data_IF_275998764369
#
_entry.id   IF_275998764369
#
_cell.length_a   1.000
_cell.length_b   1.000
_cell.length_c   1.000
_cell.angle_alpha   90.00
_cell.angle_beta   90.00
_cell.angle_gamma   90.00
#
_symmetry.space_group_name_H-M   'P 1'
#
loop_
_entity.id
_entity.type
_entity.pdbx_description
1 polymer ?
#
# COMPACT_ATOMS: atom_id res chain seq x y z
N UNK A 1 -18.55 -30.04 -26.66
CA UNK A 1 -18.05 -28.68 -25.74
C UNK A 1 -16.53 -29.16 -25.27
N UNK A 2 -15.27 -28.48 -25.43
CA UNK A 2 -14.33 -28.49 -24.99
C UNK A 2 -14.07 -28.36 -23.55
N UNK A 3 -14.05 -29.26 -22.81
CA UNK A 3 -13.43 -28.84 -21.60
C UNK A 3 -12.09 -28.46 -21.27
N UNK A 4 -11.31 -27.61 -22.24
CA UNK A 4 -9.94 -27.34 -21.87
C UNK A 4 -9.88 -26.02 -21.39
N UNK A 5 -9.23 -25.99 -20.39
CA UNK A 5 -8.94 -24.27 -19.53
C UNK A 5 -8.71 -22.94 -20.56
N UNK A 6 -9.00 -22.18 -20.61
CA UNK A 6 -8.56 -20.70 -21.41
C UNK A 6 -6.86 -20.44 -21.40
N UNK A 7 -6.75 -19.76 -22.48
CA UNK A 7 -5.31 -19.32 -22.33
C UNK A 7 -5.33 -18.09 -21.62
N UNK A 8 -3.98 -17.49 -20.77
CA UNK A 8 -4.28 -16.16 -19.67
C UNK A 8 -5.66 -16.14 -19.09
N UNK A 9 -6.28 -17.32 -18.70
CA UNK A 9 -7.43 -16.92 -17.82
C UNK A 9 -7.14 -17.51 -16.30
N UNK A 10 -7.89 -18.02 -15.43
CA UNK A 10 -8.04 -18.93 -14.55
C UNK A 10 -7.46 -20.08 -14.88
N UNK A 11 -7.31 -20.99 -14.07
CA UNK A 11 -6.28 -22.38 -14.14
C UNK A 11 -5.70 -22.62 -15.26
N UNK A 12 -4.80 -21.30 -16.16
CA UNK A 12 -4.08 -21.99 -16.70
C UNK A 12 -2.89 -22.87 -16.66
N UNK A 13 -2.82 -24.40 -17.29
CA UNK A 13 -1.92 -24.97 -17.21
C UNK A 13 -0.44 -24.17 -17.04
N UNK A 14 0.15 -23.33 -17.36
CA UNK A 14 1.24 -22.44 -16.85
C UNK A 14 1.04 -21.92 -15.45
N UNK A 15 0.10 -22.03 -14.42
CA UNK A 15 -0.35 -21.85 -13.42
C UNK A 15 0.15 -23.25 -12.49
N UNK A 16 0.13 -24.15 -13.15
CA UNK A 16 0.06 -25.49 -12.82
C UNK A 16 -0.95 -26.46 -13.49
N UNK A 17 -1.12 -27.91 -12.71
CA UNK A 17 -2.26 -28.49 -13.23
C UNK A 17 -2.65 -29.39 -12.06
N UNK A 18 -3.84 -29.48 -12.15
CA UNK A 18 -4.26 -30.42 -11.47
C UNK A 18 -5.45 -32.02 -11.30
N UNK A 19 -4.86 -31.87 -12.78
CA UNK A 19 -5.48 -33.12 -13.81
C UNK A 19 -4.42 -33.84 -13.83
N UNK A 20 -4.43 -35.45 -13.50
CA UNK A 20 -3.26 -36.02 -13.10
C UNK A 20 -2.95 -36.72 -14.66
N UNK A 21 -3.86 -36.39 -15.86
CA UNK A 21 -3.36 -36.42 -17.66
C UNK A 21 -2.72 -35.38 -17.97
N UNK A 22 -2.89 -33.92 -17.58
CA UNK A 22 -2.32 -32.98 -17.79
C UNK A 22 -1.06 -32.37 -17.21
N UNK A 23 0.54 -32.15 -17.88
CA UNK A 23 1.33 -31.95 -17.10
C UNK A 23 0.90 -30.39 -17.09
N UNK A 24 1.92 -29.85 -16.34
CA UNK A 24 2.05 -28.36 -16.13
C UNK A 24 2.98 -27.70 -17.49
N UNK A 25 3.04 -26.75 -17.98
CA UNK A 25 3.68 -25.90 -18.99
C UNK A 25 4.81 -25.68 -18.28
N UNK A 26 4.73 -24.66 -17.55
CA UNK A 26 6.20 -24.13 -16.69
C UNK A 26 7.18 -24.87 -16.61
N UNK A 27 6.79 -25.90 -15.54
CA UNK A 27 7.74 -26.71 -14.78
C UNK A 27 7.99 -28.27 -15.67
N UNK A 28 6.70 -28.63 -16.54
CA UNK A 28 6.65 -30.06 -17.27
C UNK A 28 6.25 -31.30 -16.25
N UNK A 29 6.20 -30.96 -15.01
CA UNK A 29 5.69 -31.66 -14.29
C UNK A 29 4.70 -32.52 -13.81
N UNK A 30 4.29 -33.18 -13.47
CA UNK A 30 2.83 -33.83 -13.20
C UNK A 30 1.95 -33.60 -11.58
N UNK A 31 1.17 -33.36 -11.49
CA UNK A 31 0.24 -32.99 -10.43
C UNK A 31 0.89 -33.71 -8.79
N UNK A 32 1.86 -34.44 -8.74
CA UNK A 32 2.29 -35.11 -7.48
C UNK A 32 3.72 -33.88 -7.30
N UNK A 33 4.44 -34.01 -8.14
CA UNK A 33 5.72 -33.26 -7.92
C UNK A 33 5.55 -31.44 -8.51
N UNK A 34 4.73 -31.00 -9.10
CA UNK A 34 4.83 -29.63 -9.09
C UNK A 34 4.14 -28.77 -7.60
N UNK A 35 4.77 -27.79 -7.07
CA UNK A 35 4.53 -26.88 -6.63
C UNK A 35 3.57 -26.11 -6.63
N UNK A 36 3.19 -25.58 -8.25
CA UNK A 36 1.91 -24.32 -8.56
C UNK A 36 3.04 -23.31 -8.72
N UNK A 37 2.75 -22.63 -9.44
CA UNK A 37 3.52 -21.31 -10.10
C UNK A 37 2.05 -20.15 -10.04
N UNK A 38 2.99 -19.05 -9.64
CA UNK A 38 2.15 -17.96 -9.12
C UNK A 38 1.77 -16.85 -10.50
N UNK A 39 0.16 -16.51 -10.25
CA UNK A 39 0.17 -15.55 -11.19
C UNK A 39 -0.36 -14.28 -10.53
N UNK A 40 -0.77 -13.11 -11.09
CA UNK A 40 -1.05 -11.57 -10.97
C UNK A 40 -2.37 -11.32 -12.12
N UNK A 41 -2.92 -10.32 -11.01
CA UNK A 41 -3.70 -9.92 -12.10
C UNK A 41 -3.95 -8.42 -11.70
N UNK A 42 -3.49 -7.66 -12.93
CA UNK A 42 -3.32 -6.27 -12.79
C UNK A 42 -5.09 -5.80 -12.84
N UNK A 43 -4.81 -4.79 -11.80
CA UNK A 43 -6.07 -3.83 -11.67
C UNK A 43 -5.93 -3.19 -12.21
N UNK A 44 -7.44 -2.27 -12.89
CA UNK A 44 -7.11 -0.82 -13.52
C UNK A 44 -7.14 0.14 -12.28
N UNK A 45 -7.91 -0.42 -11.30
CA UNK A 45 -7.23 1.00 -10.05
C UNK A 45 -7.16 0.46 -8.75
N UNK A 46 -5.70 1.14 -8.11
CA UNK A 46 -5.16 0.65 -6.98
C UNK A 46 -6.57 0.68 -6.12
N UNK A 47 -6.15 -0.55 -4.86
CA UNK A 47 -6.99 -1.23 -3.74
C UNK A 47 -6.14 -1.12 -2.89
N UNK A 48 -7.00 -0.58 -1.50
CA UNK A 48 -6.41 -1.27 -0.13
C UNK A 48 -6.56 -2.08 0.08
N UNK A 49 -5.41 -2.54 0.76
CA UNK A 49 -4.97 -3.73 1.27
C UNK A 49 -5.96 -4.07 2.24
N UNK A 50 -6.75 -4.76 2.85
CA UNK A 50 -7.78 -4.33 4.03
C UNK A 50 -7.18 -4.78 5.35
N UNK A 51 -5.82 -6.44 5.39
CA UNK A 51 -4.67 -6.38 6.18
C UNK A 51 -3.97 -5.06 6.69
N UNK A 52 -3.77 -4.01 5.96
CA UNK A 52 -2.48 -2.52 6.06
C UNK A 52 -3.70 -1.57 6.00
N UNK A 53 -4.77 -1.83 5.59
CA UNK A 53 -5.94 -0.72 6.57
C UNK A 53 -5.63 0.18 7.33
N UNK A 54 -5.59 -0.10 8.85
CA UNK A 54 -5.54 0.32 9.75
C UNK A 54 -3.59 0.76 10.14
N UNK A 55 -2.93 0.63 9.44
CA UNK A 55 -1.46 0.65 8.83
C UNK A 55 -1.27 1.88 8.42
N UNK A 56 -1.86 2.19 7.21
CA UNK A 56 -2.37 2.92 6.35
C UNK A 56 -2.56 4.63 7.18
N UNK A 57 -4.08 4.04 7.86
CA UNK A 57 -4.10 5.62 8.14
C UNK A 57 -3.26 6.09 9.48
N UNK A 58 -2.18 5.15 9.79
CA UNK A 58 -1.43 5.37 11.01
C UNK A 58 -0.18 6.28 10.49
N UNK A 59 -0.32 5.71 8.98
CA UNK A 59 1.11 6.49 8.35
C UNK A 59 0.60 7.68 7.87
N UNK A 60 -0.43 7.79 7.55
CA UNK A 60 -1.34 8.82 7.00
C UNK A 60 -1.20 10.14 7.79
N UNK A 61 -1.76 9.24 9.15
CA UNK A 61 -1.54 10.65 10.26
C UNK A 61 -0.30 10.84 10.66
N UNK A 62 0.41 10.44 10.53
CA UNK A 62 1.83 10.61 10.68
C UNK A 62 2.62 11.71 9.73
N UNK A 63 2.14 11.82 8.62
CA UNK A 63 2.80 12.37 6.97
C UNK A 63 1.98 13.47 7.08
N UNK A 64 2.47 14.42 6.63
CA UNK A 64 1.90 16.00 5.75
C UNK A 64 1.29 15.47 4.83
N UNK A 65 0.13 16.06 4.51
CA UNK A 65 -0.99 15.78 2.88
C UNK A 65 -0.40 16.76 2.06
N UNK A 66 0.32 17.67 2.01
CA UNK A 66 0.56 18.13 1.34
C UNK A 66 2.17 18.80 0.89
N UNK A 67 3.16 17.90 1.19
CA UNK A 67 4.32 17.54 1.59
C UNK A 67 5.08 16.47 1.67
N UNK A 68 4.41 15.60 2.32
CA UNK A 68 4.39 14.27 2.17
C UNK A 68 5.62 14.06 3.21
N UNK A 69 6.28 14.89 4.10
CA UNK A 69 7.05 14.52 5.25
C UNK A 69 6.84 14.15 6.23
N UNK A 70 7.42 13.87 6.98
CA UNK A 70 6.65 13.10 8.77
C UNK A 70 6.63 14.86 9.41
N UNK A 71 5.59 14.84 10.20
CA UNK A 71 5.24 16.02 11.39
C UNK A 71 6.09 16.09 12.37
N UNK A 72 7.68 15.56 12.20
CA UNK A 72 8.66 16.19 13.34
C UNK A 72 9.21 16.78 12.80
N UNK A 73 9.71 17.53 13.85
CA UNK A 73 10.99 18.72 13.43
C UNK A 73 12.53 17.94 13.36
N UNK A 74 13.51 18.33 13.01
CA UNK A 74 14.52 17.69 12.78
C UNK A 74 15.39 17.44 13.96
N UNK A 75 15.24 17.64 14.85
CA UNK A 75 15.82 17.60 15.83
C UNK A 75 15.19 16.10 16.33
N UNK A 76 14.35 16.05 16.78
CA UNK A 76 12.98 14.84 16.76
C UNK A 76 13.53 13.75 16.24
N UNK A 77 13.45 13.92 14.95
CA UNK A 77 13.62 12.96 13.52
C UNK A 77 15.22 12.64 14.05
N UNK A 78 15.86 13.63 14.15
CA UNK A 78 17.75 12.84 14.48
C UNK A 78 17.48 11.97 15.63
N UNK A 79 16.70 12.10 16.72
CA UNK A 79 16.75 11.70 17.85
C UNK A 79 16.15 10.21 17.74
N UNK A 80 15.00 10.16 17.29
CA UNK A 80 14.49 8.64 16.76
C UNK A 80 15.22 7.88 16.26
N UNK A 81 15.86 8.36 15.26
CA UNK A 81 16.76 7.76 13.43
C UNK A 81 17.49 7.21 14.58
N UNK A 82 18.42 7.72 15.44
CA UNK A 82 20.02 6.97 15.57
C UNK A 82 19.34 6.13 16.39
N UNK A 83 18.13 6.45 17.63
CA UNK A 83 17.81 4.53 17.96
C UNK A 83 17.37 3.49 17.74
N UNK A 84 17.20 3.94 16.24
CA UNK A 84 15.87 2.68 15.17
C UNK A 84 17.32 2.00 14.41
N UNK A 85 18.22 3.52 14.28
CA UNK A 85 19.95 2.35 13.70
C UNK A 85 20.71 1.62 14.30
N UNK A 86 20.17 1.37 15.75
CA UNK A 86 20.76 0.60 16.41
C UNK A 86 20.69 -0.93 16.06
N UNK A 87 21.32 -1.93 15.86
CA UNK A 87 21.44 -3.18 14.89
C UNK A 87 20.35 -3.89 16.41
N UNK A 88 20.40 -3.96 17.93
CA UNK A 88 19.59 -4.87 18.70
C UNK A 88 19.25 -4.50 19.00
N UNK A 89 18.43 -3.70 18.57
CA UNK A 89 16.56 -2.69 19.00
C UNK A 89 15.78 -4.04 19.24
N UNK A 90 15.00 -4.46 20.57
CA UNK A 90 14.20 -5.53 20.88
C UNK A 90 12.58 -4.86 19.94
N UNK A 91 12.00 -5.62 19.35
CA UNK A 91 10.61 -5.61 18.80
C UNK A 91 9.44 -4.89 20.22
N UNK A 92 9.50 -5.12 20.47
CA UNK A 92 9.30 -4.30 22.31
C UNK A 92 9.29 -2.86 22.24
N UNK A 93 10.79 -2.53 22.18
CA UNK A 93 11.23 -1.46 21.87
C UNK A 93 10.87 -0.31 20.86
N UNK A 94 10.69 -1.09 19.59
CA UNK A 94 10.38 -1.03 18.37
C UNK A 94 8.71 -0.49 18.59
N UNK A 95 8.23 -1.00 18.89
CA UNK A 95 6.87 -0.76 19.27
C UNK A 95 6.26 0.09 20.30
N UNK A 96 7.09 0.44 21.17
CA UNK A 96 6.64 1.61 21.96
C UNK A 96 7.60 3.06 21.38
N UNK A 97 8.72 3.11 20.45
CA UNK A 97 9.24 3.70 19.61
C UNK A 97 8.10 4.37 18.62
N UNK A 98 7.82 3.55 17.73
CA UNK A 98 6.90 3.93 16.63
C UNK A 98 5.39 5.10 17.35
N UNK A 99 4.79 4.07 19.09
CA UNK A 99 3.72 4.74 19.37
C UNK A 99 3.99 6.06 19.57
N UNK A 100 5.08 6.13 20.17
CA UNK A 100 5.85 7.72 20.95
C UNK A 100 5.86 8.63 19.36
N UNK A 101 6.33 8.23 18.47
CA UNK A 101 6.49 9.17 17.33
C UNK A 101 5.02 9.17 16.80
N UNK A 102 3.92 8.16 16.76
CA UNK A 102 2.63 8.50 15.97
C UNK A 102 2.08 9.80 16.89
N UNK A 103 2.17 9.49 18.32
CA UNK A 103 1.41 10.44 19.34
C UNK A 103 1.97 11.61 19.13
N UNK A 104 3.27 11.90 18.59
CA UNK A 104 3.72 13.30 18.54
C UNK A 104 3.34 13.71 17.66
N UNK A 105 3.34 13.12 16.37
CA UNK A 105 2.48 13.60 14.99
C UNK A 105 1.35 14.55 14.99
N UNK A 106 0.55 13.38 15.37
CA UNK A 106 -0.63 13.22 16.01
C UNK A 106 -0.92 14.90 16.37
N UNK A 107 -0.54 15.05 17.49
CA UNK A 107 -0.73 16.50 18.32
C UNK A 107 -0.38 17.26 17.47
N UNK A 108 0.32 17.87 16.65
CA UNK A 108 0.77 18.82 15.29
C UNK A 108 -0.15 18.97 14.55
N UNK A 109 -0.34 19.81 14.54
CA UNK A 109 -1.56 20.50 13.48
C UNK A 109 -0.99 21.44 12.51
N UNK A 110 -0.29 22.15 12.66
CA UNK A 110 0.81 22.67 11.43
C UNK A 110 2.22 21.93 11.10
N UNK A 111 2.56 22.45 9.75
CA UNK A 111 3.52 21.17 9.31
C UNK A 111 4.77 22.32 9.71
N UNK A 112 5.70 21.75 10.27
CA UNK A 112 7.10 22.51 9.93
C UNK A 112 8.03 22.73 8.84
N UNK A 113 7.42 22.03 7.68
CA UNK A 113 7.98 22.35 6.47
C UNK A 113 7.37 23.27 5.23
N UNK A 114 6.57 23.28 5.86
CA UNK A 114 5.38 23.84 4.40
C UNK A 114 4.11 24.72 5.03
N UNK A 115 4.30 24.96 6.53
CA UNK A 115 3.07 25.49 7.44
C UNK A 115 1.72 25.08 7.08
N UNK A 116 1.35 23.90 6.20
CA UNK A 116 0.09 23.89 6.05
C UNK A 116 -0.57 23.46 6.50
N UNK A 117 -1.79 23.59 7.16
CA UNK A 117 -2.61 22.62 8.65
C UNK A 117 -2.84 21.45 8.05
N UNK A 118 -2.41 20.56 8.82
CA UNK A 118 -3.21 18.81 9.01
C UNK A 118 -4.42 19.03 10.09
N UNK A 119 -5.25 19.29 9.17
CA UNK A 119 -6.62 18.55 10.16
C UNK A 119 -6.85 17.12 11.23
N UNK A 120 -7.26 17.84 12.30
CA UNK A 120 -7.36 16.13 13.01
C UNK A 120 -8.06 15.83 12.91
N UNK A 121 -7.75 14.54 12.55
CA UNK A 121 -8.78 13.96 12.09
C UNK A 121 -9.64 12.91 13.47
N UNK A 122 -10.31 13.87 13.75
CA UNK A 122 -11.54 13.71 14.32
C UNK A 122 -12.65 12.96 13.22
N UNK A 123 -13.03 11.47 13.00
CA UNK A 123 -14.20 11.39 12.10
C UNK A 123 -13.42 10.30 11.33
N UNK A 124 -12.10 9.83 11.18
CA UNK A 124 -12.20 8.62 10.11
C UNK A 124 -12.72 7.72 10.81
N UNK A 125 -14.09 7.42 10.29
CA UNK A 125 -15.17 6.70 10.49
C UNK A 125 -14.78 5.37 9.65
N UNK A 126 -14.77 4.08 9.72
CA UNK A 126 -14.30 3.05 8.98
C UNK A 126 -14.78 2.85 7.73
N UNK A 127 -16.09 3.22 7.20
CA UNK A 127 -16.75 3.93 5.92
C UNK A 127 -17.04 5.07 5.56
N UNK A 128 -17.12 5.47 6.47
CA UNK A 128 -17.80 6.76 6.01
C UNK A 128 -17.27 8.24 5.36
N UNK A 129 -16.21 8.02 4.61
CA UNK A 129 -15.23 9.50 4.33
C UNK A 129 -14.36 9.44 3.47
N UNK A 130 -14.13 7.95 2.99
CA UNK A 130 -12.93 7.31 2.13
C UNK A 130 -13.34 8.21 0.49
N UNK A 131 -14.83 8.12 0.30
CA UNK A 131 -15.33 8.64 -1.39
C UNK A 131 -14.39 9.93 -1.46
N UNK A 132 -13.60 10.65 -0.44
CA UNK A 132 -13.46 12.15 -0.68
C UNK A 132 -11.70 11.88 0.05
N UNK A 133 -11.14 10.82 0.51
CA UNK A 133 -9.37 10.95 -0.21
C UNK A 133 -9.19 10.87 -1.09
N UNK A 134 -9.65 11.53 -2.11
CA UNK A 134 -8.54 12.20 -2.98
C UNK A 134 -7.64 11.15 -3.46
N UNK A 135 -7.37 10.41 -4.33
CA UNK A 135 -6.25 9.97 -4.60
C UNK A 135 -4.72 10.65 -5.10
N UNK A 136 -5.23 11.93 -4.87
CA UNK A 136 -3.91 13.21 -4.90
C UNK A 136 -3.05 13.38 -3.93
N UNK A 137 -2.83 12.34 -3.33
CA UNK A 137 -1.63 12.37 -2.66
C UNK A 137 -0.84 11.26 -4.07
N UNK A 138 -0.19 12.95 -4.06
CA UNK A 138 0.75 12.82 -5.50
C UNK A 138 2.18 12.35 -4.49
N UNK A 139 2.03 10.84 -4.50
CA UNK A 139 3.25 10.28 -4.24
C UNK A 139 4.15 10.40 -5.43
N UNK A 140 5.57 10.88 -5.49
CA UNK A 140 6.45 11.03 -6.50
C UNK A 140 6.20 9.81 -6.90
N UNK A 141 5.45 8.79 -7.54
CA UNK A 141 6.46 7.58 -7.88
C UNK A 141 7.78 8.13 -8.72
N UNK A 142 8.72 7.57 -8.51
CA UNK A 142 10.05 8.23 -8.96
C UNK A 142 10.26 7.58 -10.45
N UNK A 143 10.67 9.00 -11.49
CA UNK A 143 10.97 8.48 -12.82
C UNK A 143 10.09 7.35 -13.46
N UNK A 144 9.32 7.47 -14.39
CA UNK A 144 8.81 7.42 -15.56
C UNK A 144 7.37 7.85 -15.47
N UNK A 145 7.09 8.86 -16.72
CA UNK A 145 5.80 10.06 -16.71
C UNK A 145 4.72 8.99 -16.50
N UNK A 146 3.82 9.35 -16.05
CA UNK A 146 2.49 8.90 -15.60
C UNK A 146 1.67 10.34 -15.00
N UNK A 147 1.60 11.51 -15.33
CA UNK A 147 0.75 12.18 -14.83
C UNK A 147 -0.89 11.96 -15.54
N UNK A 148 -1.28 11.12 -14.73
CA UNK A 148 -2.60 10.96 -14.22
C UNK A 148 -3.46 12.21 -14.47
N UNK A 149 -3.95 12.75 -15.32
CA UNK A 149 -4.68 13.92 -14.88
C UNK A 149 -6.05 13.27 -15.04
N UNK A 150 -6.35 13.28 -14.08
CA UNK A 150 -8.45 13.00 -13.83
C UNK A 150 -9.07 13.84 -15.24
N UNK A 151 -9.33 13.36 -15.68
CA UNK A 151 -9.92 14.71 -17.00
C UNK A 151 -11.49 14.04 -16.53
N UNK A 152 -12.46 14.80 -16.18
CA UNK A 152 -13.84 14.25 -16.01
C UNK A 152 -14.10 13.82 -17.34
N UNK A 153 -14.82 12.85 -17.23
CA UNK A 153 -15.55 11.88 -18.22
C UNK A 153 -16.85 12.49 -17.53
N UNK A 154 -17.17 13.54 -18.56
CA UNK A 154 -18.76 13.52 -18.71
C UNK A 154 -19.89 12.86 -18.40
N UNK A 155 -21.08 12.99 -17.86
CA UNK A 155 -21.56 11.96 -18.20
C UNK A 155 -22.78 11.76 -19.61
N UNK A 156 -23.48 10.89 -20.14
CA UNK A 156 -24.33 11.41 -21.28
C UNK A 156 -24.27 11.02 -22.46
N UNK A 157 -24.63 9.71 -22.90
CA UNK A 157 -24.76 9.29 -24.68
C UNK A 157 -24.38 7.84 -25.09
#
# INVERSE_FOLDING_TARGET
INHEAASHGVLDPKMGTSRKNQKCTTCGKQVQDCIGHFGYVDLNLPVFHVGYFRSIITILQSVCKTCARVLLKPEERMKYSEILKQPNINYLKKKQLRKQIVELCVKKSVCPFCNATNEKNGSLTPLGRVSHMCMCARFPTGSNGASVLYGEIDSVG
#
